data_IF_203528528174
#
_entry.id   IF_203528528174
#
_cell.length_a   1.000
_cell.length_b   1.000
_cell.length_c   1.000
_cell.angle_alpha   90.00
_cell.angle_beta   90.00
_cell.angle_gamma   90.00
#
_symmetry.space_group_name_H-M   'P 1'
#
loop_
_entity.id
_entity.type
_entity.pdbx_description
1 polymer ?
#
# COMPACT_ATOMS: atom_id res chain seq x y z
N UNK A 1 2.31 18.90 -6.83
CA UNK A 1 3.51 18.51 -7.28
C UNK A 1 3.22 17.05 -5.88
N UNK A 2 3.79 15.78 -6.61
CA UNK A 2 3.64 14.70 -5.72
C UNK A 2 4.78 14.91 -4.67
N UNK A 3 4.63 14.83 -3.56
CA UNK A 3 5.97 15.76 -2.59
C UNK A 3 6.18 13.88 -2.05
N UNK A 4 5.37 13.19 -2.22
CA UNK A 4 5.10 11.75 -1.24
C UNK A 4 6.01 10.80 -1.12
N UNK A 5 7.53 10.71 -0.61
CA UNK A 5 7.90 9.22 -0.89
C UNK A 5 7.57 8.01 -0.02
N UNK A 6 6.86 6.61 -0.36
CA UNK A 6 6.98 5.67 0.31
C UNK A 6 8.00 4.99 -0.03
N UNK A 7 9.00 4.28 1.07
CA UNK A 7 9.65 3.45 1.48
C UNK A 7 8.71 2.28 2.00
N UNK A 8 9.86 0.70 1.22
CA UNK A 8 9.53 -0.33 2.28
C UNK A 8 11.31 -0.68 2.41
N UNK A 9 10.96 -1.29 3.54
CA UNK A 9 12.43 -2.12 4.16
C UNK A 9 12.53 -3.38 4.30
N UNK A 10 13.59 -3.98 4.45
CA UNK A 10 14.35 -5.32 4.54
C UNK A 10 13.48 -6.43 5.86
N UNK A 11 13.10 -5.49 6.57
CA UNK A 11 12.32 -6.07 7.93
C UNK A 11 10.89 -5.88 7.71
N UNK A 12 10.09 -5.60 6.83
CA UNK A 12 8.67 -5.45 6.59
C UNK A 12 8.18 -4.00 7.08
N UNK A 13 8.94 -3.11 7.05
CA UNK A 13 8.82 -1.89 7.48
C UNK A 13 8.10 -0.96 6.57
N UNK A 14 6.83 0.13 6.61
CA UNK A 14 6.80 0.69 5.51
C UNK A 14 6.51 2.32 5.92
N UNK A 15 7.33 3.03 5.78
CA UNK A 15 6.77 4.55 6.07
C UNK A 15 6.49 5.46 4.50
N UNK A 16 5.90 6.38 5.02
CA UNK A 16 5.62 7.45 4.34
C UNK A 16 6.30 8.97 4.18
N UNK A 17 6.40 9.37 3.76
CA UNK A 17 7.81 10.87 3.87
C UNK A 17 6.99 11.84 3.09
N UNK A 18 6.86 12.92 3.51
CA UNK A 18 7.02 13.93 2.83
C UNK A 18 8.23 14.97 2.84
N UNK A 19 8.85 14.50 1.61
CA UNK A 19 10.19 14.48 1.07
C UNK A 19 10.37 16.19 1.11
N UNK A 20 9.66 16.89 0.35
CA UNK A 20 9.99 18.70 0.63
C UNK A 20 9.95 19.06 1.64
N UNK A 21 9.16 18.68 2.82
CA UNK A 21 9.38 19.12 4.09
C UNK A 21 10.74 18.27 4.99
N UNK A 22 10.99 17.23 4.31
CA UNK A 22 11.85 16.30 5.28
C UNK A 22 11.34 15.80 6.30
N UNK A 23 10.08 15.17 6.16
CA UNK A 23 9.40 14.52 7.49
C UNK A 23 8.76 13.83 7.25
N UNK A 24 8.84 12.86 8.67
CA UNK A 24 8.26 10.98 8.30
C UNK A 24 6.75 11.98 8.56
N UNK A 25 5.57 11.43 7.56
CA UNK A 25 4.44 11.63 7.91
C UNK A 25 3.91 10.68 8.35
N UNK A 26 4.13 9.38 7.78
CA UNK A 26 3.51 8.12 8.96
C UNK A 26 4.43 6.82 8.74
N UNK A 27 3.95 5.96 9.80
CA UNK A 27 4.91 4.33 9.30
C UNK A 27 3.94 3.34 10.45
N UNK A 28 4.93 2.32 9.63
CA UNK A 28 3.81 1.09 10.42
C UNK A 28 5.08 -0.01 9.74
N UNK A 29 4.41 -1.12 10.01
CA UNK A 29 5.22 -2.79 10.07
C UNK A 29 3.90 -3.86 9.86
N UNK A 30 3.98 -3.69 8.51
CA UNK A 30 2.80 -4.74 7.83
C UNK A 30 3.15 -6.03 7.39
N UNK A 31 4.31 -6.19 7.03
CA UNK A 31 5.08 -7.07 7.27
C UNK A 31 6.19 -7.96 7.89
N UNK A 32 6.61 -8.96 7.93
CA UNK A 32 7.42 -9.77 8.88
C UNK A 32 8.76 -9.75 7.95
N UNK A 33 9.04 -9.57 6.72
CA UNK A 33 9.90 -9.70 5.14
C UNK A 33 10.39 -8.66 4.32
N UNK A 34 11.10 -8.47 3.57
CA UNK A 34 11.50 -7.69 2.92
C UNK A 34 10.37 -7.24 2.02
N UNK A 35 10.31 -5.67 1.76
CA UNK A 35 9.15 -5.19 1.10
C UNK A 35 9.33 -4.99 -0.18
N UNK A 36 8.69 -5.52 -1.50
CA UNK A 36 9.35 -5.86 -2.41
C UNK A 36 8.56 -5.38 -3.45
N UNK A 37 7.38 -3.99 -3.03
CA UNK A 37 6.89 -3.19 -3.96
C UNK A 37 5.82 -2.10 -3.35
N UNK A 38 5.41 -1.14 -3.71
CA UNK A 38 5.01 -0.37 -3.10
C UNK A 38 4.14 0.46 -4.01
N UNK A 39 2.92 1.16 -3.69
CA UNK A 39 2.14 1.76 -4.78
C UNK A 39 1.27 2.83 -3.51
N UNK A 40 0.82 4.23 -4.13
CA UNK A 40 0.55 5.36 -3.29
C UNK A 40 -0.36 5.67 -4.50
N UNK A 41 -1.96 5.87 -3.62
CA UNK A 41 -2.85 6.37 -4.68
C UNK A 41 -2.81 8.24 -4.60
N UNK A 42 -2.87 8.51 -5.61
CA UNK A 42 -2.82 9.60 -5.59
C UNK A 42 -4.11 10.58 -5.05
N UNK A 43 -5.21 10.39 -4.21
CA UNK A 43 -6.41 11.28 -3.65
C UNK A 43 -5.58 12.60 -3.49
N UNK A 44 -6.08 13.35 -3.72
CA UNK A 44 -5.82 14.76 -3.42
C UNK A 44 -6.85 15.40 -2.73
N UNK A 45 -6.93 15.23 -1.02
CA UNK A 45 -7.18 15.54 0.19
C UNK A 45 -7.63 17.24 0.11
N UNK A 46 -6.96 18.06 -1.27
CA UNK A 46 -7.34 19.36 -1.33
C UNK A 46 -8.06 19.39 -2.12
N UNK A 47 -9.03 18.72 -2.56
CA UNK A 47 -9.91 19.48 -3.57
C UNK A 47 -11.47 18.66 -3.09
N UNK A 48 -12.06 19.90 -2.82
CA UNK A 48 -13.20 19.59 -2.04
C UNK A 48 -14.76 19.22 -2.95
N UNK A 49 -14.51 17.94 -3.43
CA UNK A 49 -15.58 17.45 -3.97
C UNK A 49 -15.96 16.21 -2.98
N UNK A 50 -17.41 17.07 -2.68
CA UNK A 50 -18.61 16.62 -1.39
C UNK A 50 -19.49 15.83 -2.35
N UNK A 51 -18.89 14.09 -2.22
CA UNK A 51 -19.83 13.15 -2.44
C UNK A 51 -19.09 11.89 -2.31
N UNK A 52 -18.51 11.48 -0.92
CA UNK A 52 -19.05 9.94 -0.37
C UNK A 52 -18.37 9.66 0.64
N UNK A 53 -18.71 8.64 1.51
CA UNK A 53 -18.70 8.43 2.66
C UNK A 53 -17.72 7.56 2.96
N UNK A 54 -16.70 7.51 1.86
CA UNK A 54 -16.04 6.65 2.21
C UNK A 54 -14.25 7.89 2.00
N UNK A 55 -13.97 8.16 3.34
CA UNK A 55 -13.31 9.01 3.59
C UNK A 55 -11.82 9.15 2.76
N UNK A 56 -11.26 10.27 1.81
CA UNK A 56 -10.28 10.17 0.93
C UNK A 56 -9.13 10.27 1.45
N UNK A 57 -8.99 8.90 2.42
CA UNK A 57 -7.71 8.53 3.35
C UNK A 57 -6.52 8.22 1.79
N UNK A 58 -5.42 8.77 2.04
CA UNK A 58 -4.84 8.40 0.83
C UNK A 58 -4.33 7.18 1.55
N UNK A 59 -4.23 6.31 0.51
CA UNK A 59 -3.77 4.82 0.35
C UNK A 59 -2.24 4.22 -0.01
N UNK A 60 -1.90 3.15 1.05
CA UNK A 60 -0.60 2.90 0.61
C UNK A 60 -0.36 1.26 -0.09
N UNK A 61 -0.55 0.29 -0.81
CA UNK A 61 -0.29 -0.93 -1.01
C UNK A 61 1.37 -1.49 -0.90
N UNK A 62 1.45 -2.25 -0.40
CA UNK A 62 2.73 -3.05 -0.18
C UNK A 62 2.60 -4.24 -0.37
N UNK A 63 3.40 -4.85 -1.16
CA UNK A 63 3.52 -6.62 -1.05
C UNK A 63 4.93 -6.34 -0.56
N UNK A 64 5.00 -7.65 0.53
CA UNK A 64 6.61 -8.56 0.38
C UNK A 64 6.51 -9.63 0.44
N UNK A 65 7.46 -10.48 0.55
CA UNK A 65 8.24 -11.88 0.50
C UNK A 65 7.35 -12.76 1.44
N UNK A 66 6.74 -11.97 2.38
CA UNK A 66 5.90 -12.29 3.63
C UNK A 66 4.38 -13.21 2.50
N UNK A 67 4.48 -12.34 1.27
CA UNK A 67 3.34 -13.13 0.40
C UNK A 67 1.91 -12.03 0.73
N UNK A 68 2.36 -11.22 1.65
CA UNK A 68 0.89 -9.89 2.22
C UNK A 68 0.78 -8.96 1.36
N UNK A 69 -0.02 -8.97 0.04
CA UNK A 69 -0.77 -7.44 0.14
C UNK A 69 -0.94 -7.00 1.05
N UNK A 70 -0.43 -5.78 2.14
CA UNK A 70 -1.11 -5.03 2.62
C UNK A 70 -1.95 -3.80 2.15
N UNK A 71 -3.22 -3.48 2.63
CA UNK A 71 -3.27 -1.85 1.70
C UNK A 71 -3.69 -1.29 3.30
N UNK A 72 -2.71 -0.22 3.11
CA UNK A 72 -2.76 0.79 4.14
C UNK A 72 -2.97 1.64 4.06
N UNK A 73 -4.16 2.85 5.34
CA UNK A 73 -4.38 4.03 5.19
C UNK A 73 -3.76 4.83 5.80
N UNK A 74 -2.97 5.83 5.60
CA UNK A 74 -2.61 7.29 6.38
C UNK A 74 -3.65 7.94 6.75
N UNK A 75 -3.65 8.05 8.18
CA UNK A 75 -4.40 8.50 9.45
C UNK A 75 -3.21 10.09 9.85
N UNK A 76 -3.30 11.23 9.03
CA UNK A 76 -2.72 12.27 8.99
C UNK A 76 -2.39 12.85 10.61
N UNK A 77 -3.15 12.83 11.82
CA UNK A 77 -3.23 13.12 13.33
C UNK A 77 -2.18 11.70 13.88
N UNK A 78 -2.82 10.60 13.45
CA UNK A 78 -1.46 9.85 14.34
C UNK A 78 -0.20 8.99 14.09
N UNK A 79 -0.07 9.87 12.50
CA UNK A 79 1.36 9.53 11.83
C UNK A 79 1.33 7.93 12.00
N UNK A 80 0.55 7.25 12.05
CA UNK A 80 0.28 5.59 11.89
C UNK A 80 -0.08 5.17 10.45
N UNK A 81 0.45 4.06 9.87
CA UNK A 81 0.02 3.65 8.27
C UNK A 81 -0.94 2.53 9.60
N UNK A 82 -2.35 2.23 8.89
CA UNK A 82 -3.21 1.28 9.43
C UNK A 82 -3.19 0.71 8.58
N UNK A 83 -3.05 -0.74 8.81
CA UNK A 83 -3.69 -1.95 7.81
C UNK A 83 -4.95 -2.00 7.70
N UNK A 84 -5.74 -1.16 6.62
CA UNK A 84 -7.38 -1.73 6.77
C UNK A 84 -7.72 -3.03 6.16
N UNK A 85 -6.72 -3.76 5.24
CA UNK A 85 -6.92 -5.34 4.57
C UNK A 85 -5.70 -5.70 4.52
N UNK A 86 -5.36 -6.59 4.61
CA UNK A 86 -4.41 -7.94 4.25
C UNK A 86 -4.91 -9.13 3.47
N UNK A 87 -3.99 -9.03 2.24
CA UNK A 87 -4.62 -10.30 1.63
C UNK A 87 -3.39 -11.14 1.53
N UNK A 88 -3.38 -12.56 1.87
CA UNK A 88 -2.12 -13.51 1.37
C UNK A 88 -2.26 -13.95 0.16
N UNK A 89 -1.03 -13.31 -0.86
CA UNK A 89 -1.15 -14.57 -2.22
C UNK A 89 -0.61 -15.95 -2.14
N UNK A 90 -1.16 -16.68 -3.30
CA UNK A 90 -0.50 -18.32 -2.93
C UNK A 90 1.06 -18.47 -3.67
N UNK A 91 1.87 -17.51 -4.48
CA UNK A 91 3.04 -17.65 -5.14
C UNK A 91 3.67 -17.05 -4.02
N UNK A 92 5.15 -17.53 -4.21
CA UNK A 92 6.42 -17.07 -3.38
C UNK A 92 7.14 -16.01 -4.17
N UNK A 93 6.58 -14.98 -3.47
CA UNK A 93 6.66 -13.38 -3.98
C UNK A 93 8.54 -13.20 -4.09
N UNK A 94 9.03 -12.86 -5.29
CA UNK A 94 10.55 -12.16 -5.40
C UNK A 94 10.55 -10.66 -6.04
N UNK A 95 9.36 -10.22 -6.86
CA UNK A 95 9.15 -9.13 -7.33
C UNK A 95 7.61 -8.27 -7.65
N UNK A 96 7.21 -7.44 -7.56
CA UNK A 96 6.23 -6.80 -7.92
C UNK A 96 6.20 -5.67 -8.94
N UNK A 97 4.99 -5.44 -9.65
CA UNK A 97 4.63 -4.54 -10.31
C UNK A 97 3.13 -3.88 -10.57
N UNK A 98 3.32 -2.55 -9.64
CA UNK A 98 1.51 -2.59 -9.47
C UNK A 98 1.15 -1.35 -10.86
N UNK A 99 0.64 -1.64 -12.11
CA UNK A 99 -0.05 -1.20 -13.29
C UNK A 99 -0.65 0.19 -12.53
N UNK A 100 -1.62 0.04 -11.60
CA UNK A 100 -2.56 1.05 -10.94
C UNK A 100 -3.11 0.20 -9.34
N UNK A 101 -4.03 0.73 -9.23
CA UNK A 101 -4.48 0.85 -7.51
C UNK A 101 -5.41 -0.46 -7.81
N UNK A 102 -5.68 -1.37 -8.80
CA UNK A 102 -6.44 -2.56 -9.11
C UNK A 102 -5.94 -3.79 -10.09
N UNK A 103 -4.56 -3.00 -10.28
CA UNK A 103 -3.87 -4.25 -10.91
C UNK A 103 -2.56 -4.21 -10.51
N UNK A 104 -2.46 -6.01 -10.25
CA UNK A 104 -0.67 -6.00 -9.32
C UNK A 104 -0.01 -7.20 -10.61
N UNK A 105 0.99 -7.21 -10.47
CA UNK A 105 2.19 -8.32 -11.33
C UNK A 105 3.08 -8.66 -10.45
N UNK A 106 2.96 -10.27 -10.05
CA UNK A 106 3.79 -10.95 -9.14
C UNK A 106 4.70 -11.78 -10.45
N UNK A 107 6.14 -11.60 -9.98
CA UNK A 107 6.65 -12.18 -10.33
C UNK A 107 7.37 -13.36 -9.15
N UNK A 108 7.33 -14.65 -9.36
CA UNK A 108 7.45 -15.60 -8.32
C UNK A 108 8.39 -16.62 -8.19
N UNK A 109 9.16 -17.26 -6.93
CA UNK A 109 10.32 -17.86 -7.41
C UNK A 109 10.39 -19.38 -8.55
N UNK A 110 9.48 -19.42 -8.64
CA UNK A 110 9.11 -20.44 -9.53
C UNK A 110 9.52 -20.23 -11.44
N UNK A 111 9.46 -18.97 -11.29
CA UNK A 111 10.20 -18.19 -12.86
C UNK A 111 8.05 -17.90 -13.07
N UNK A 112 7.16 -17.96 -12.59
CA UNK A 112 6.22 -17.57 -13.06
C UNK A 112 5.54 -15.92 -12.90
N UNK A 113 4.82 -15.25 -13.86
CA UNK A 113 4.34 -14.35 -13.51
C UNK A 113 2.84 -14.04 -13.32
N UNK A 114 2.35 -13.83 -12.37
CA UNK A 114 0.57 -13.58 -11.69
C UNK A 114 0.24 -12.41 -12.53
N UNK A 115 -1.03 -12.33 -12.80
CA UNK A 115 -1.32 -11.20 -12.56
C UNK A 115 -2.42 -11.09 -11.27
N UNK A 116 -2.81 -10.34 -10.70
CA UNK A 116 -4.14 -10.12 -9.63
C UNK A 116 -5.07 -8.64 -10.10
N UNK A 117 -5.97 -8.97 -10.12
CA UNK A 117 -7.00 -7.98 -10.27
C UNK A 117 -7.47 -7.39 -8.29
N UNK A 118 -7.33 -6.28 -7.65
CA UNK A 118 -7.40 -5.80 -6.88
C UNK A 118 -8.99 -5.21 -6.50
N UNK A 119 -9.68 -5.95 -6.05
CA UNK A 119 -11.19 -5.32 -5.67
C UNK A 119 -11.15 -4.52 -4.42
N UNK A 120 -11.25 -3.51 -3.60
CA UNK A 120 -11.42 -2.94 -2.47
C UNK A 120 -13.20 -2.89 -2.42
N UNK A 121 -13.53 -3.97 -2.26
CA UNK A 121 -15.14 -4.15 -1.88
C UNK A 121 -14.94 -3.71 -0.05
N UNK A 122 -16.38 -2.90 0.44
CA UNK A 122 -16.06 -2.38 1.52
C UNK A 122 -16.71 -3.88 2.52
N UNK A 123 -16.16 -3.53 3.73
CA UNK A 123 -15.98 -4.47 5.04
C UNK A 123 -17.60 -5.03 4.73
N UNK A 124 -17.84 -6.49 4.57
CA UNK A 124 -19.18 -6.82 4.61
C UNK A 124 -19.23 -6.48 6.23
N UNK A 125 -20.36 -5.80 6.49
CA UNK A 125 -20.66 -6.29 7.67
C UNK A 125 -21.76 -7.24 8.14
N UNK A 126 -21.67 -7.98 9.04
CA UNK A 126 -22.36 -9.27 9.74
C UNK A 126 -22.71 -8.66 10.75
#
# INVERSE_FOLDING_TARGET
METLLAVGDVEGHVTLFDFVKKKIRAFGRPHVQSVVGLFITNNDINNNSSSSEDNSAQRVFSLSQDRKLAVLSCHVSSKQLTETRGIVLREHVTTCCFENESTLHVGAVDGSVVTYRIDLVAPIQV
#
